data_IF_835429685880
#
_entry.id   IF_835429685880
#
_cell.length_a   1.000
_cell.length_b   1.000
_cell.length_c   1.000
_cell.angle_alpha   90.00
_cell.angle_beta   90.00
_cell.angle_gamma   90.00
#
_symmetry.space_group_name_H-M   'P 1'
#
loop_
_entity.id
_entity.type
_entity.pdbx_description
1 polymer ?
#
# COMPACT_ATOMS: atom_id res chain seq x y z
N UNK A 1 -5.94 -10.67 -2.18
CA UNK A 1 -5.23 -10.24 -2.33
C UNK A 1 -5.37 -8.93 -3.25
N UNK A 2 -4.85 -8.31 -3.16
CA UNK A 2 -5.00 -6.78 -4.25
C UNK A 2 -3.91 -6.11 -4.05
N UNK A 3 -3.35 -5.57 -5.01
CA UNK A 3 -2.29 -4.20 -4.55
C UNK A 3 -2.68 -3.06 -3.64
N UNK A 4 -1.83 -2.72 -2.87
CA UNK A 4 -2.26 -1.92 -1.09
C UNK A 4 -2.41 -0.56 -1.76
N UNK A 5 -1.97 -0.09 -3.42
CA UNK A 5 -2.13 1.17 -3.69
C UNK A 5 -2.57 1.20 -5.03
N UNK A 6 -3.41 1.59 -6.32
CA UNK A 6 -3.87 1.69 -7.11
C UNK A 6 -2.61 1.89 -8.67
N UNK A 7 -1.92 3.19 -7.82
CA UNK A 7 -0.95 4.11 -8.36
C UNK A 7 0.71 3.27 -8.00
N UNK A 8 1.61 3.78 -8.76
CA UNK A 8 3.13 3.40 -8.26
C UNK A 8 3.39 4.90 -7.77
N UNK A 9 4.13 5.30 -6.68
CA UNK A 9 4.85 6.18 -6.17
C UNK A 9 4.64 7.16 -7.26
N UNK A 10 3.93 8.32 -6.28
CA UNK A 10 3.71 9.90 -7.55
C UNK A 10 4.33 10.60 -6.93
N UNK A 11 5.25 11.83 -7.71
CA UNK A 11 5.80 12.51 -7.77
C UNK A 11 5.26 13.52 -6.58
N UNK A 12 6.02 14.15 -5.73
CA UNK A 12 5.99 15.37 -4.85
C UNK A 12 4.87 16.26 -5.54
N UNK A 13 3.92 16.56 -4.43
CA UNK A 13 2.75 17.94 -5.37
C UNK A 13 1.89 17.37 -5.86
N UNK A 14 1.80 16.39 -6.29
CA UNK A 14 0.79 14.94 -7.17
C UNK A 14 -0.63 15.56 -6.35
N UNK A 15 -0.84 14.77 -4.85
CA UNK A 15 -1.54 14.79 -4.29
C UNK A 15 -1.41 16.52 -3.06
N UNK A 16 -1.57 17.47 -3.48
CA UNK A 16 -1.56 18.47 -2.95
C UNK A 16 -3.00 18.98 -2.50
N UNK A 17 -3.05 18.51 -1.03
CA UNK A 17 -4.06 18.87 -0.01
C UNK A 17 -5.26 20.50 -0.33
N UNK A 18 -3.41 21.33 -0.01
CA UNK A 18 -4.05 22.38 0.06
C UNK A 18 -4.13 23.66 -1.29
N UNK A 19 -3.90 22.63 -2.21
CA UNK A 19 -4.44 23.25 -3.87
C UNK A 19 -6.29 24.00 -3.58
N UNK A 20 -5.95 25.14 -3.82
CA UNK A 20 -7.56 26.01 -3.76
C UNK A 20 -8.05 25.46 -4.95
N UNK A 21 -8.47 24.63 -5.81
CA UNK A 21 -8.84 23.87 -6.40
C UNK A 21 -9.68 23.10 -6.24
N UNK A 22 -9.14 22.62 -5.42
CA UNK A 22 -10.07 21.43 -4.51
C UNK A 22 -11.49 21.84 -3.78
N UNK A 23 -12.63 21.01 -3.87
CA UNK A 23 -13.47 20.65 -2.95
C UNK A 23 -13.21 19.76 -1.84
N UNK A 24 -13.76 19.38 -0.66
CA UNK A 24 -13.85 18.12 0.15
C UNK A 24 -13.84 17.41 -0.97
N UNK A 25 -15.11 17.14 -1.95
CA UNK A 25 -15.79 16.29 -2.79
C UNK A 25 -14.38 15.74 -3.85
N UNK A 26 -14.04 16.93 -4.53
CA UNK A 26 -12.82 16.67 -5.53
C UNK A 26 -11.62 15.87 -4.65
N UNK A 27 -11.36 16.44 -3.36
CA UNK A 27 -10.19 15.76 -2.84
C UNK A 27 -10.65 14.06 -2.37
N UNK A 28 -12.01 14.52 -1.69
CA UNK A 28 -12.00 12.84 -1.47
C UNK A 28 -12.01 11.63 -2.38
N UNK A 29 -12.53 11.89 -3.84
CA UNK A 29 -12.43 10.99 -4.78
C UNK A 29 -10.84 11.03 -5.46
N UNK A 30 -9.96 12.18 -5.71
CA UNK A 30 -8.35 11.70 -6.03
C UNK A 30 -8.07 10.79 -4.87
N UNK A 31 -8.44 10.84 -3.82
CA UNK A 31 -7.41 10.19 -2.88
C UNK A 31 -7.85 8.65 -2.59
N UNK A 32 -9.35 8.25 -2.78
CA UNK A 32 -10.41 7.41 -3.10
C UNK A 32 -9.89 6.56 -4.33
N UNK A 33 -9.25 7.55 -5.60
CA UNK A 33 -8.78 7.08 -6.75
C UNK A 33 -7.31 6.47 -7.02
N UNK A 34 -6.37 7.35 -5.61
CA UNK A 34 -5.12 6.47 -5.68
C UNK A 34 -5.10 5.42 -4.90
N UNK A 35 -5.90 5.53 -3.48
CA UNK A 35 -5.63 4.27 -2.53
C UNK A 35 -7.24 3.74 -2.32
N UNK A 36 -7.87 2.93 -3.51
CA UNK A 36 -9.19 2.60 -3.42
C UNK A 36 -9.32 1.29 -2.58
N UNK A 37 -7.97 0.87 -2.24
CA UNK A 37 -8.18 -1.00 -1.72
C UNK A 37 -8.26 -0.65 -0.17
N UNK A 38 -7.63 0.07 0.68
CA UNK A 38 -7.38 0.31 2.20
C UNK A 38 -8.69 0.38 2.71
N UNK A 39 -9.12 1.43 2.10
CA UNK A 39 -10.50 2.14 3.36
C UNK A 39 -11.45 1.44 3.07
N UNK A 40 -11.53 0.13 2.60
CA UNK A 40 -13.28 -0.59 2.80
C UNK A 40 -12.81 -1.57 4.41
N UNK A 41 -11.22 -1.68 4.66
CA UNK A 41 -10.41 -2.87 5.87
C UNK A 41 -11.03 -1.74 6.71
N UNK A 42 -10.52 -0.41 6.98
CA UNK A 42 -10.57 0.83 8.13
C UNK A 42 -12.15 0.55 8.62
N UNK A 43 -13.21 0.48 7.58
CA UNK A 43 -14.55 0.76 8.32
C UNK A 43 -15.24 -1.19 8.99
N UNK A 44 -14.34 -2.19 7.88
CA UNK A 44 -14.93 -3.34 8.48
C UNK A 44 -14.08 -4.03 9.70
N UNK A 45 -12.85 -3.20 9.94
CA UNK A 45 -12.09 -3.73 10.89
C UNK A 45 -11.28 -5.15 10.68
N UNK A 46 -11.03 -5.59 9.20
CA UNK A 46 -10.20 -6.76 9.30
C UNK A 46 -9.06 -6.33 9.33
N UNK A 47 -8.08 -7.29 9.76
CA UNK A 47 -6.61 -6.96 9.76
C UNK A 47 -6.15 -7.27 8.36
N UNK A 48 -5.29 -5.92 7.99
CA UNK A 48 -4.66 -5.71 6.39
C UNK A 48 -3.34 -5.99 6.48
N UNK A 49 -2.20 -6.12 5.84
CA UNK A 49 -1.03 -6.19 5.76
C UNK A 49 -0.35 -5.54 4.64
N UNK A 50 0.25 -4.73 4.55
CA UNK A 50 1.30 -4.30 3.37
C UNK A 50 2.59 -4.89 2.85
N UNK A 51 2.83 -6.01 2.04
CA UNK A 51 4.37 -6.49 1.72
C UNK A 51 4.53 -5.92 0.45
N UNK A 52 6.03 -5.75 0.46
CA UNK A 52 6.88 -4.78 -0.82
C UNK A 52 7.28 -6.29 -1.49
N UNK A 53 6.30 -6.89 -2.56
CA UNK A 53 6.85 -7.83 -3.42
C UNK A 53 6.94 -7.22 -4.61
N UNK A 54 7.05 -5.90 -5.21
CA UNK A 54 7.25 -6.19 -6.37
C UNK A 54 7.95 -4.74 -6.21
N UNK A 55 8.69 -4.62 -7.33
CA UNK A 55 9.29 -3.56 -8.01
C UNK A 55 8.63 -2.89 -9.63
N UNK A 56 8.17 -1.68 -9.60
CA UNK A 56 7.95 -1.21 -10.80
C UNK A 56 9.03 -1.46 -12.07
N UNK A 57 9.26 -1.25 -13.22
CA UNK A 57 10.40 -1.24 -14.58
C UNK A 57 11.14 -0.11 -13.88
N UNK A 58 10.71 0.75 -13.44
CA UNK A 58 11.40 2.19 -13.02
C UNK A 58 12.58 1.93 -11.49
N UNK A 59 12.08 0.78 -10.84
CA UNK A 59 12.35 0.71 -9.59
C UNK A 59 11.77 1.13 -8.32
N UNK A 60 10.51 1.62 -8.62
CA UNK A 60 9.58 1.92 -7.53
C UNK A 60 8.65 1.27 -6.80
N UNK A 61 8.89 0.73 -5.56
CA UNK A 61 8.18 0.09 -4.83
C UNK A 61 6.58 -0.37 -5.17
N UNK A 62 6.24 -1.31 -5.21
CA UNK A 62 4.49 -2.11 -5.12
C UNK A 62 4.30 -2.67 -4.26
N UNK A 63 3.00 -2.61 -2.92
CA UNK A 63 2.89 -2.98 -2.08
C UNK A 63 1.67 -4.35 -2.58
N UNK A 64 1.66 -5.43 -2.39
CA UNK A 64 0.77 -6.22 -2.14
C UNK A 64 0.19 -5.96 -0.93
N UNK A 65 -1.40 -5.96 -0.64
CA UNK A 65 -2.36 -5.76 0.46
C UNK A 65 -3.19 -7.48 0.48
N UNK A 66 -2.38 -8.04 1.34
CA UNK A 66 -3.53 -8.98 2.21
C UNK A 66 -4.06 -8.48 3.03
N UNK A 67 -5.51 -9.15 2.85
CA UNK A 67 -6.49 -9.04 4.41
C UNK A 67 -7.14 -10.40 4.37
N UNK A 68 -7.05 -10.45 5.96
CA UNK A 68 -7.87 -11.89 6.57
C UNK A 68 -9.21 -12.08 7.39
N UNK A 69 -9.78 -12.72 7.59
CA UNK A 69 -10.93 -12.50 9.22
C UNK A 69 -10.41 -12.03 10.17
N UNK A 70 -11.77 -11.25 10.69
CA UNK A 70 -11.52 -10.58 11.55
C UNK A 70 -10.94 -11.73 12.54
N UNK A 71 -9.32 -10.95 13.87
CA UNK A 71 -9.09 -11.88 14.29
C UNK A 71 -8.25 -13.08 14.38
N UNK A 72 -7.92 -12.66 12.84
CA UNK A 72 -7.27 -13.82 12.13
C UNK A 72 -5.43 -13.49 11.71
N UNK A 73 -5.20 -12.54 12.51
CA UNK A 73 -4.31 -12.39 12.19
C UNK A 73 -2.68 -13.04 12.64
N UNK A 74 -3.09 -14.03 12.99
CA UNK A 74 -2.36 -15.66 13.18
C UNK A 74 -1.88 -16.15 11.78
N UNK A 75 -2.76 -16.27 11.14
CA UNK A 75 -3.06 -16.68 9.70
C UNK A 75 -2.61 -15.06 8.43
N UNK A 76 -3.02 -14.12 8.83
CA UNK A 76 -2.30 -12.80 8.37
C UNK A 76 -1.06 -12.62 8.28
N UNK A 77 -0.47 -12.91 9.41
CA UNK A 77 1.45 -13.52 9.65
C UNK A 77 1.81 -14.24 9.12
N UNK A 78 1.24 -15.63 9.48
CA UNK A 78 1.96 -17.10 8.56
C UNK A 78 2.01 -16.71 6.94
N UNK A 79 0.57 -16.36 6.39
CA UNK A 79 1.05 -16.02 4.87
C UNK A 79 1.93 -15.42 4.62
N UNK A 80 1.97 -14.10 5.39
CA UNK A 80 3.34 -12.76 5.07
C UNK A 80 4.59 -13.36 5.42
N UNK A 81 5.07 -14.40 5.80
CA UNK A 81 6.27 -14.86 6.22
C UNK A 81 6.49 -15.67 5.15
N UNK A 82 5.70 -16.42 4.97
CA UNK A 82 5.21 -17.80 3.57
C UNK A 82 5.58 -16.80 2.71
N UNK A 83 5.46 -15.61 2.02
CA UNK A 83 5.23 -14.50 1.08
C UNK A 83 7.18 -14.25 1.10
N UNK A 84 7.35 -13.68 2.43
CA UNK A 84 8.71 -13.40 2.75
C UNK A 84 9.88 -13.96 2.33
N UNK A 85 9.74 -15.08 2.41
CA UNK A 85 10.57 -16.10 2.23
C UNK A 85 10.31 -16.87 0.90
N UNK A 86 9.45 -16.54 0.09
CA UNK A 86 9.33 -17.06 -1.59
C UNK A 86 10.08 -16.15 -2.07
N UNK A 87 9.62 -14.41 -1.61
CA UNK A 87 10.14 -13.35 -2.57
C UNK A 87 10.64 -12.81 -1.64
N UNK A 88 11.78 -12.96 -1.04
CA UNK A 88 12.45 -11.75 -0.43
C UNK A 88 12.63 -9.99 -0.94
N UNK A 89 12.72 -9.44 0.44
CA UNK A 89 12.67 -7.74 0.20
C UNK A 89 13.64 -7.05 0.98
N UNK A 90 14.45 -7.82 1.69
CA UNK A 90 15.22 -7.34 2.94
C UNK A 90 16.47 -6.65 2.37
N UNK A 91 16.75 -7.21 0.91
CA UNK A 91 18.40 -6.91 0.13
C UNK A 91 17.66 -5.44 -0.86
N UNK A 92 16.44 -5.24 -0.53
CA UNK A 92 16.13 -3.84 -1.64
C UNK A 92 15.92 -2.88 -0.54
N UNK A 93 16.83 -1.96 -0.82
CA UNK A 93 17.46 -0.46 -0.63
C UNK A 93 17.53 0.39 -1.21
N UNK A 94 16.71 1.55 -0.43
CA UNK A 94 16.05 2.69 -1.61
C UNK A 94 17.91 3.50 -1.97
N UNK A 95 17.95 4.14 -2.51
CA UNK A 95 18.78 5.38 -2.75
C UNK A 95 19.37 6.03 -1.72
N UNK A 96 18.61 6.43 -1.17
CA UNK A 96 18.62 7.33 0.59
C UNK A 96 18.68 6.27 1.57
N UNK A 97 19.30 5.55 2.18
CA UNK A 97 19.44 4.72 3.32
C UNK A 97 20.66 5.27 4.08
N UNK A 98 20.42 4.93 5.34
CA UNK A 98 20.98 4.93 6.67
C UNK A 98 21.37 3.96 7.65
N UNK A 99 22.07 3.26 7.62
CA UNK A 99 22.69 2.25 8.84
C UNK A 99 22.33 2.45 10.54
#
# INVERSE_FOLDING_TARGET
MTPTVAWLPVPHGTLDYDDPRHSVRSWLRRIFEFGPFTAPFNVSGNPAISLPLALSPEGLPIGIQLVAATGREDLLLEVAAQLEQAAPWKERQPSIFVD
#
